data_IF_162426659991
#
_entry.id   IF_162426659991
#
_cell.length_a   1.000
_cell.length_b   1.000
_cell.length_c   1.000
_cell.angle_alpha   90.00
_cell.angle_beta   90.00
_cell.angle_gamma   90.00
#
_symmetry.space_group_name_H-M   'P 1'
#
loop_
_entity.id
_entity.type
_entity.pdbx_description
1 polymer ?
#
# COMPACT_ATOMS: atom_id res chain seq x y z
N UNK A 1 4.62 -48.13 0.54
CA UNK A 1 2.93 -47.19 -0.25
C UNK A 1 3.16 -46.19 0.48
N UNK A 2 3.04 -44.85 0.33
CA UNK A 2 2.78 -43.83 0.64
C UNK A 2 1.39 -43.27 0.87
N UNK A 3 0.46 -43.00 1.22
CA UNK A 3 -0.78 -42.42 1.62
C UNK A 3 -1.14 -41.58 0.95
N UNK A 4 -2.44 -42.08 0.11
CA UNK A 4 -3.12 -41.07 -0.71
C UNK A 4 -2.93 -39.57 -0.16
N UNK A 5 -2.51 -38.69 -0.57
CA UNK A 5 -2.63 -37.09 0.13
C UNK A 5 -4.16 -36.33 -0.41
N UNK A 6 -4.79 -36.24 0.36
CA UNK A 6 -6.14 -35.12 0.24
C UNK A 6 -5.68 -34.36 -0.79
N UNK A 7 -6.69 -33.90 -2.07
CA UNK A 7 -6.84 -32.91 -2.75
C UNK A 7 -6.86 -31.38 -2.06
N UNK A 8 -5.76 -30.79 -1.95
CA UNK A 8 -6.11 -29.60 -1.13
C UNK A 8 -6.50 -28.11 -2.12
N UNK A 9 -7.08 -28.84 -3.19
CA UNK A 9 -7.88 -27.67 -4.23
C UNK A 9 -8.62 -26.92 -4.20
N UNK A 10 -10.14 -27.02 -3.25
CA UNK A 10 -10.59 -25.97 -3.01
C UNK A 10 -10.82 -24.49 -2.13
N UNK A 11 -9.86 -25.11 -1.10
CA UNK A 11 -9.22 -23.41 -0.21
C UNK A 11 -8.16 -22.87 -0.98
N UNK A 12 -7.57 -23.16 -1.81
CA UNK A 12 -6.82 -22.08 -2.29
C UNK A 12 -6.96 -21.19 -3.31
N UNK A 13 -8.51 -21.67 -3.63
CA UNK A 13 -8.92 -20.90 -5.00
C UNK A 13 -10.28 -19.66 -3.97
N UNK A 14 -10.17 -19.57 -2.71
CA UNK A 14 -10.79 -18.29 -2.18
C UNK A 14 -9.35 -17.47 -1.64
N UNK A 15 -8.13 -17.67 -1.87
CA UNK A 15 -6.87 -16.58 -1.39
C UNK A 15 -6.81 -15.95 -2.43
N UNK A 16 -6.94 -16.20 -3.57
CA UNK A 16 -6.29 -15.53 -4.79
C UNK A 16 -7.48 -14.18 -5.24
N UNK A 17 -8.45 -13.74 -4.20
CA UNK A 17 -9.45 -12.79 -4.61
C UNK A 17 -8.84 -11.92 -3.46
N UNK A 18 -7.83 -11.76 -3.04
CA UNK A 18 -7.32 -10.62 -2.45
C UNK A 18 -6.87 -9.62 -2.66
N UNK A 19 -6.59 -8.76 -3.07
CA UNK A 19 -6.04 -7.69 -4.12
C UNK A 19 -5.09 -6.98 -2.25
N UNK A 20 -3.72 -7.41 -2.13
CA UNK A 20 -3.23 -6.46 -1.29
C UNK A 20 -2.62 -4.89 -1.89
N UNK A 21 -3.29 -3.98 -1.33
CA UNK A 21 -3.46 -2.59 -1.78
C UNK A 21 -2.16 -2.05 -0.55
N UNK A 22 -1.57 -1.53 -1.15
CA UNK A 22 -0.28 -0.67 -0.37
C UNK A 22 0.02 0.58 -1.06
N UNK A 23 -0.40 1.44 0.21
CA UNK A 23 -0.66 3.02 0.47
C UNK A 23 0.19 3.86 1.35
N UNK A 24 1.00 4.77 0.61
CA UNK A 24 1.94 5.43 1.25
C UNK A 24 1.21 6.80 1.35
N UNK A 25 1.77 7.28 3.14
CA UNK A 25 1.17 8.59 3.27
C UNK A 25 1.83 9.83 3.85
N UNK A 26 1.95 10.48 2.86
CA UNK A 26 3.06 11.84 3.22
C UNK A 26 2.64 13.08 3.61
N UNK A 27 3.18 13.56 4.61
CA UNK A 27 3.41 14.72 5.17
C UNK A 27 4.00 15.88 4.73
N UNK A 28 3.91 16.92 4.10
CA UNK A 28 4.55 18.09 4.32
C UNK A 28 5.02 19.28 5.03
N UNK A 29 6.47 18.55 5.49
CA UNK A 29 6.82 19.65 6.55
C UNK A 29 6.84 20.84 6.64
N UNK A 30 6.72 21.57 5.44
CA UNK A 30 6.29 23.16 5.06
C UNK A 30 5.04 23.58 5.80
N UNK A 31 4.07 22.50 5.35
CA UNK A 31 1.86 23.20 5.82
C UNK A 31 1.92 22.37 6.11
N UNK A 32 2.06 21.31 6.93
CA UNK A 32 1.56 20.21 7.67
C UNK A 32 0.33 18.85 6.43
N UNK A 33 0.21 19.46 5.34
CA UNK A 33 -0.74 18.94 4.62
C UNK A 33 -0.25 17.38 4.55
N UNK A 34 -1.55 16.70 4.66
CA UNK A 34 -1.64 14.79 4.34
C UNK A 34 -1.84 14.94 3.33
N UNK A 35 -1.31 13.44 2.53
CA UNK A 35 -2.25 12.98 1.55
C UNK A 35 -1.56 11.64 1.50
N UNK A 36 -2.45 10.54 0.62
CA UNK A 36 -2.06 9.37 0.86
C UNK A 36 -1.94 9.15 -0.94
N UNK A 37 -1.32 8.04 -1.15
CA UNK A 37 -0.27 7.37 -2.72
C UNK A 37 -0.79 6.03 -2.95
N UNK A 38 -0.78 5.65 -3.77
CA UNK A 38 -0.49 3.95 -4.10
C UNK A 38 1.26 4.19 -3.79
N UNK A 39 1.55 2.90 -3.34
CA UNK A 39 2.60 2.75 -2.32
C UNK A 39 3.82 2.55 -4.05
N UNK A 40 5.17 3.18 -3.85
CA UNK A 40 5.78 2.93 -4.83
C UNK A 40 7.06 1.94 -4.40
N UNK A 41 7.85 1.42 -5.34
CA UNK A 41 8.57 0.51 -4.86
C UNK A 41 10.28 1.41 -4.35
N UNK A 42 10.39 0.86 -3.02
CA UNK A 42 11.13 2.31 -2.92
C UNK A 42 10.60 3.28 -1.61
N UNK A 43 9.77 3.43 -1.69
CA UNK A 43 9.04 4.28 -0.31
C UNK A 43 9.17 3.34 1.09
N UNK A 44 9.50 3.72 2.31
CA UNK A 44 9.49 3.80 3.52
C UNK A 44 9.02 5.00 4.07
N UNK A 45 8.54 4.22 5.81
CA UNK A 45 8.76 5.28 6.46
C UNK A 45 9.73 6.13 6.63
N UNK A 46 9.51 7.78 7.69
CA UNK A 46 10.57 8.62 7.11
C UNK A 46 11.06 8.75 6.00
N UNK A 47 11.02 8.28 4.95
CA UNK A 47 11.62 9.15 4.03
C UNK A 47 11.27 10.18 3.26
N UNK A 48 12.24 11.16 3.37
CA UNK A 48 12.32 12.37 2.54
C UNK A 48 12.28 12.73 1.31
N UNK A 49 11.48 12.73 0.52
CA UNK A 49 10.87 13.40 -0.77
C UNK A 49 11.34 14.26 -1.15
N UNK A 50 12.64 14.30 -1.79
CA UNK A 50 13.43 15.78 -2.86
C UNK A 50 12.93 15.52 -3.85
N UNK A 51 12.07 14.82 -4.28
CA UNK A 51 11.80 14.40 -6.09
C UNK A 51 10.31 15.22 -6.55
N UNK A 52 9.78 15.51 -5.42
CA UNK A 52 8.40 15.39 -5.10
C UNK A 52 8.37 17.05 -4.51
N UNK A 53 7.23 17.79 -4.82
CA UNK A 53 6.76 19.21 -4.86
C UNK A 53 5.13 19.03 -3.77
N UNK A 54 5.40 19.55 -2.33
CA UNK A 54 3.81 19.61 -1.87
C UNK A 54 2.74 20.45 -2.59
N UNK A 55 1.61 19.83 -3.05
CA UNK A 55 0.76 20.46 -3.99
C UNK A 55 0.24 21.55 -3.34
N UNK A 56 0.40 21.66 -1.86
CA UNK A 56 -0.33 22.85 -1.07
C UNK A 56 0.43 23.72 -1.08
N UNK A 57 1.44 23.92 -0.99
CA UNK A 57 2.76 24.78 -0.28
C UNK A 57 4.11 25.25 -1.48
N UNK A 58 3.84 24.12 -2.63
CA UNK A 58 5.13 24.15 -3.70
C UNK A 58 6.18 24.04 -3.07
N UNK A 59 6.98 24.09 -1.67
CA UNK A 59 7.73 22.95 -0.95
C UNK A 59 8.32 21.76 -1.10
N UNK A 60 9.21 21.73 -1.30
CA UNK A 60 10.32 20.04 -1.53
C UNK A 60 10.70 19.67 0.25
N UNK A 61 9.73 19.62 0.81
CA UNK A 61 9.90 19.14 2.46
C UNK A 61 8.45 18.12 2.65
N UNK A 62 8.86 16.40 1.53
CA UNK A 62 7.97 16.05 1.80
C UNK A 62 8.17 14.31 2.27
N UNK A 63 7.81 13.98 3.23
CA UNK A 63 8.28 12.84 4.25
C UNK A 63 7.25 12.06 4.31
N UNK A 64 7.69 10.46 3.86
CA UNK A 64 6.92 9.63 3.83
C UNK A 64 6.30 9.18 5.79
N UNK A 65 5.16 9.21 6.16
CA UNK A 65 4.81 9.09 7.26
C UNK A 65 4.63 7.63 7.87
N UNK A 66 3.41 7.04 6.75
CA UNK A 66 2.98 6.16 6.90
C UNK A 66 3.05 5.08 6.02
N UNK A 67 3.08 3.45 5.97
CA UNK A 67 3.19 2.87 4.85
C UNK A 67 1.89 1.85 5.51
N UNK A 68 0.97 1.64 4.59
CA UNK A 68 0.15 0.48 4.96
C UNK A 68 -0.34 -0.19 4.03
N UNK A 69 -1.26 -1.78 4.13
CA UNK A 69 -1.55 -2.63 3.09
C UNK A 69 -3.10 -3.03 4.11
N UNK A 70 -3.60 -2.93 2.89
CA UNK A 70 -5.22 -3.13 2.70
C UNK A 70 -5.55 -4.49 2.17
N UNK A 71 -6.38 -5.74 2.69
CA UNK A 71 -6.34 -6.82 1.80
C UNK A 71 -7.86 -6.49 1.40
N UNK A 72 -8.15 -6.20 -0.13
CA UNK A 72 -9.65 -5.72 -0.73
C UNK A 72 -10.02 -6.98 -1.50
N UNK A 73 -10.76 -7.10 -0.68
CA UNK A 73 -12.25 -8.09 -1.41
C UNK A 73 -12.91 -7.75 -2.83
N UNK A 74 -12.33 -8.21 -3.96
CA UNK A 74 -12.83 -7.60 -5.16
C UNK A 74 -14.86 -8.08 -5.11
N UNK A 75 -15.12 -8.77 -4.52
CA UNK A 75 -16.61 -8.64 -4.52
C UNK A 75 -17.24 -7.76 -4.17
N UNK A 76 -16.56 -6.62 -3.27
CA UNK A 76 -17.69 -5.19 -2.96
C UNK A 76 -17.57 -4.53 -3.91
N UNK A 77 -16.95 -4.29 -5.02
CA UNK A 77 -17.27 -3.74 -6.38
C UNK A 77 -18.94 -3.78 -6.88
N UNK A 78 -19.54 -3.18 -6.63
CA UNK A 78 -20.89 -3.42 -7.33
C UNK A 78 -21.19 -3.88 -8.69
#
# INVERSE_FOLDING_TARGET
MFPPIPAITDEFKRKERVIESKTSVLECKGCQAKYSRPFKPGDFTFKKLTDEECQKCGLRKLTIVEVYSEWIDPKKKK
#
